data_IF_783197785933
#
_entry.id   IF_783197785933
#
_cell.length_a   1.000
_cell.length_b   1.000
_cell.length_c   1.000
_cell.angle_alpha   90.00
_cell.angle_beta   90.00
_cell.angle_gamma   90.00
#
_symmetry.space_group_name_H-M   'P 1'
#
loop_
_entity.id
_entity.type
_entity.pdbx_description
1 polymer ?
#
# COMPACT_ATOMS: atom_id res chain seq x y z
N UNK A 1 -12.70 6.13 -11.45
CA UNK A 1 -11.45 6.26 -10.60
C UNK A 1 -11.99 8.12 -10.18
N UNK A 2 -13.20 8.55 -9.44
CA UNK A 2 -13.55 9.24 -9.67
C UNK A 2 -12.70 10.71 -8.85
N UNK A 3 -11.85 10.15 -8.32
CA UNK A 3 -11.25 10.58 -7.20
C UNK A 3 -9.65 11.02 -7.71
N UNK A 4 -9.26 10.83 -8.97
CA UNK A 4 -8.24 11.26 -9.97
C UNK A 4 -8.50 12.77 -10.18
N UNK A 5 -7.45 13.61 -10.47
CA UNK A 5 -7.74 14.99 -11.19
C UNK A 5 -7.86 14.47 -13.05
N UNK A 6 -8.32 14.91 -13.78
CA UNK A 6 -8.52 15.22 -15.27
C UNK A 6 -7.64 14.58 -15.71
N UNK A 7 -6.36 16.04 -15.37
CA UNK A 7 -5.01 15.71 -15.92
C UNK A 7 -4.09 14.72 -15.11
N UNK A 8 -4.38 14.17 -14.15
CA UNK A 8 -3.66 12.87 -14.04
C UNK A 8 -4.47 11.71 -14.41
N UNK A 9 -5.58 11.37 -14.80
CA UNK A 9 -6.30 10.47 -15.68
C UNK A 9 -5.57 10.22 -17.09
N UNK A 10 -5.82 11.79 -17.89
CA UNK A 10 -5.12 11.91 -19.24
C UNK A 10 -4.12 11.33 -19.35
N UNK A 11 -3.32 11.95 -18.34
CA UNK A 11 -1.59 11.10 -18.95
C UNK A 11 -1.25 10.58 -18.42
N UNK A 12 -1.90 9.20 -17.18
CA UNK A 12 -2.08 8.05 -16.97
C UNK A 12 -2.79 7.28 -18.12
N UNK A 13 -3.37 7.67 -18.58
CA UNK A 13 -4.46 6.94 -19.87
C UNK A 13 -3.12 6.75 -20.94
N UNK A 14 -2.51 8.57 -21.48
CA UNK A 14 -1.44 8.15 -22.40
C UNK A 14 -0.69 7.26 -22.09
N UNK A 15 -0.26 7.64 -20.62
CA UNK A 15 1.12 6.15 -20.08
C UNK A 15 1.15 4.93 -20.87
N UNK A 16 -0.58 4.48 -20.60
CA UNK A 16 -0.87 3.23 -20.53
C UNK A 16 -0.77 2.56 -22.13
N UNK A 17 -1.69 3.65 -22.78
CA UNK A 17 -1.77 3.56 -24.50
C UNK A 17 -0.49 3.48 -25.12
N UNK A 18 1.04 4.24 -24.43
CA UNK A 18 2.18 4.01 -25.51
C UNK A 18 2.50 3.22 -24.53
N UNK A 19 2.74 2.49 -23.25
CA UNK A 19 3.39 0.95 -23.35
C UNK A 19 2.46 -0.23 -24.30
N UNK A 20 1.02 -0.07 -24.22
CA UNK A 20 0.15 -1.22 -25.26
C UNK A 20 0.85 -0.97 -26.00
N UNK A 21 1.01 0.04 -27.02
CA UNK A 21 1.75 0.56 -28.70
C UNK A 21 3.09 -0.04 -28.87
N UNK A 22 3.51 0.35 -27.87
CA UNK A 22 5.39 -0.10 -27.87
C UNK A 22 5.67 -1.22 -26.59
N UNK A 23 5.69 -2.02 -27.02
CA UNK A 23 5.87 -3.29 -25.84
C UNK A 23 7.31 -3.51 -25.53
N UNK A 24 8.17 -3.36 -26.40
CA UNK A 24 9.48 -3.31 -26.38
C UNK A 24 10.22 -2.30 -25.99
N UNK A 25 9.53 -1.41 -25.11
CA UNK A 25 10.25 -0.35 -25.40
C UNK A 25 9.69 0.06 -23.08
N UNK A 26 8.61 -1.91 -23.20
CA UNK A 26 8.11 -1.20 -21.75
C UNK A 26 8.97 -2.49 -20.89
N UNK A 27 9.32 -2.39 -19.58
CA UNK A 27 9.98 -3.05 -18.94
C UNK A 27 9.41 -3.69 -17.96
N UNK A 28 8.42 -4.75 -18.42
CA UNK A 28 7.56 -5.73 -17.70
C UNK A 28 8.38 -6.96 -17.05
N UNK A 29 9.35 -7.26 -17.63
CA UNK A 29 10.07 -8.05 -17.24
C UNK A 29 10.76 -7.96 -15.58
N UNK A 30 11.18 -6.11 -15.62
CA UNK A 30 11.73 -6.50 -14.74
C UNK A 30 10.60 -6.37 -12.99
N UNK A 31 8.99 -5.79 -13.69
CA UNK A 31 8.19 -5.49 -12.54
C UNK A 31 7.91 -7.04 -12.08
N UNK A 32 7.52 -8.03 -12.79
CA UNK A 32 7.34 -9.48 -12.37
C UNK A 32 8.65 -9.83 -11.75
N UNK A 33 10.15 -9.85 -12.04
CA UNK A 33 10.66 -10.55 -11.04
C UNK A 33 10.48 -9.41 -9.63
N UNK A 34 9.96 -8.37 -9.55
CA UNK A 34 10.05 -7.69 -8.31
C UNK A 34 8.19 -7.90 -7.62
N UNK A 35 7.62 -8.10 -8.27
CA UNK A 35 6.18 -8.88 -7.72
C UNK A 35 6.55 -10.30 -6.85
N UNK A 36 7.43 -11.16 -7.86
CA UNK A 36 7.71 -12.45 -7.34
C UNK A 36 8.87 -12.30 -5.94
N UNK A 37 9.48 -11.35 -6.06
CA UNK A 37 10.16 -10.58 -5.23
C UNK A 37 9.18 -10.66 -3.53
N UNK A 38 7.87 -9.78 -3.80
CA UNK A 38 7.38 -9.41 -2.66
C UNK A 38 6.72 -10.73 -2.36
N UNK A 39 6.22 -11.47 -2.88
CA UNK A 39 5.08 -12.38 -3.08
C UNK A 39 6.38 -13.34 -1.89
N UNK A 40 7.41 -13.74 -2.54
CA UNK A 40 8.49 -14.78 -1.55
C UNK A 40 8.86 -14.50 -0.14
N UNK A 41 9.21 -12.58 0.31
CA UNK A 41 8.97 -12.05 1.29
C UNK A 41 7.51 -11.96 1.95
N UNK A 42 6.69 -11.98 1.35
CA UNK A 42 5.58 -12.36 2.08
C UNK A 42 5.07 -13.55 2.54
N UNK A 43 5.50 -14.13 1.80
CA UNK A 43 5.49 -15.98 2.00
C UNK A 43 6.13 -16.27 3.16
N UNK A 44 7.50 -15.92 3.37
CA UNK A 44 8.41 -15.88 4.15
C UNK A 44 8.20 -15.70 5.76
N UNK A 45 7.74 -14.40 5.57
CA UNK A 45 7.45 -13.37 6.60
C UNK A 45 8.58 -12.34 6.83
N UNK A 46 9.46 -12.19 5.40
CA UNK A 46 9.86 -11.09 6.10
C UNK A 46 9.54 -9.82 6.00
N UNK A 47 9.69 -9.40 6.86
CA UNK A 47 9.22 -8.08 6.94
C UNK A 47 9.99 -6.90 6.30
N UNK A 48 10.97 -7.28 6.80
CA UNK A 48 12.13 -6.29 6.56
C UNK A 48 12.44 -5.91 5.07
N UNK A 49 12.67 -7.36 4.32
CA UNK A 49 13.01 -7.59 3.42
C UNK A 49 11.88 -6.46 2.18
N UNK A 50 10.27 -6.99 2.54
CA UNK A 50 9.37 -6.82 2.11
C UNK A 50 9.52 -4.85 1.93
N UNK A 51 9.58 -4.34 3.31
CA UNK A 51 9.49 -2.71 3.28
C UNK A 51 10.68 -2.32 2.86
N UNK A 52 12.33 -2.55 2.70
CA UNK A 52 12.70 -2.51 1.79
C UNK A 52 12.87 -2.31 0.36
N UNK A 53 12.06 -3.68 -0.52
CA UNK A 53 12.00 -4.09 -1.73
C UNK A 53 10.92 -3.15 -2.25
N UNK A 54 9.49 -2.72 -1.23
CA UNK A 54 8.69 -2.62 -1.73
C UNK A 54 9.00 -0.62 -1.77
N UNK A 55 9.55 -0.42 -0.79
CA UNK A 55 9.87 1.33 -0.93
C UNK A 55 10.77 1.75 -1.59
N UNK A 56 11.69 1.02 -1.96
CA UNK A 56 12.44 1.23 -3.54
C UNK A 56 12.27 1.08 -4.72
N UNK A 57 10.99 -0.12 -5.28
CA UNK A 57 10.58 -0.05 -6.00
C UNK A 57 9.31 0.61 -5.89
N UNK A 58 8.84 1.39 -5.49
CA UNK A 58 7.96 2.81 -5.30
C UNK A 58 9.10 3.72 -5.16
N UNK A 59 9.58 4.39 -6.11
CA UNK A 59 9.64 5.78 -7.01
C UNK A 59 8.40 6.30 -6.51
N UNK A 60 8.19 6.27 -4.93
CA UNK A 60 6.69 6.66 -4.40
C UNK A 60 7.23 8.08 -5.27
N UNK A 61 6.27 8.36 -6.64
CA UNK A 61 5.79 9.54 -7.13
C UNK A 61 5.00 10.04 -5.96
N UNK A 62 5.16 11.03 -5.48
CA UNK A 62 4.38 11.82 -5.00
C UNK A 62 3.17 12.33 -6.07
N UNK A 63 2.58 11.27 -6.44
CA UNK A 63 1.32 11.64 -7.00
C UNK A 63 -0.23 11.06 -6.72
N UNK A 64 -1.16 11.53 -7.53
CA UNK A 64 -2.42 11.39 -6.90
C UNK A 64 -3.10 9.79 -6.59
N UNK A 65 -2.54 8.75 -7.36
CA UNK A 65 -3.10 7.28 -7.26
C UNK A 65 -1.78 7.18 -5.55
N UNK A 66 -0.72 7.14 -5.58
CA UNK A 66 0.36 6.82 -4.20
C UNK A 66 -0.32 7.61 -3.18
N UNK A 67 -0.78 9.00 -3.17
CA UNK A 67 -1.46 9.87 -1.86
C UNK A 67 -3.02 9.13 -2.09
N UNK A 68 -3.95 8.79 -2.33
CA UNK A 68 -5.37 8.13 -2.67
C UNK A 68 -4.95 6.64 -2.01
N UNK A 69 -3.93 6.32 -2.37
CA UNK A 69 -3.40 4.61 -2.09
C UNK A 69 -3.01 4.37 -0.74
N UNK A 70 -2.02 4.99 -0.08
CA UNK A 70 -1.46 4.71 1.16
C UNK A 70 -1.33 6.17 1.86
N UNK A 71 -2.56 7.00 1.97
CA UNK A 71 -2.55 8.62 2.83
C UNK A 71 -4.32 8.27 2.78
N UNK A 72 -5.01 8.81 2.64
CA UNK A 72 -6.44 8.33 2.97
C UNK A 72 -6.91 7.39 2.75
N UNK A 73 -6.68 6.25 2.20
CA UNK A 73 -7.01 4.97 2.72
C UNK A 73 -6.80 4.46 4.14
N UNK A 74 -5.78 4.29 4.30
CA UNK A 74 -4.66 4.39 5.62
C UNK A 74 -5.63 4.35 6.63
N UNK A 75 -5.78 6.33 6.26
CA UNK A 75 -6.42 6.73 7.65
C UNK A 75 -7.67 6.36 7.57
N UNK A 76 -8.63 6.18 6.43
CA UNK A 76 -9.69 5.38 6.89
C UNK A 76 -10.11 4.44 7.42
N UNK A 77 -8.76 3.45 7.13
CA UNK A 77 -8.79 2.11 7.50
C UNK A 77 -8.33 1.86 9.35
N UNK A 78 -8.00 2.97 9.79
CA UNK A 78 -7.23 3.39 11.35
C UNK A 78 -8.75 3.91 11.93
N UNK A 79 -9.94 4.67 11.41
CA UNK A 79 -10.80 4.98 11.61
C UNK A 79 -11.51 3.95 11.69
N UNK A 80 -11.67 3.22 11.07
CA UNK A 80 -12.61 1.90 10.95
C UNK A 80 -12.03 0.97 12.25
N UNK A 81 -10.96 0.70 12.18
CA UNK A 81 -10.06 0.08 13.26
C UNK A 81 -10.38 0.42 14.58
N UNK A 82 -10.24 1.46 15.24
CA UNK A 82 -10.55 2.50 15.77
C UNK A 82 -11.72 2.17 16.70
N UNK A 83 -13.08 2.60 15.72
CA UNK A 83 -14.21 2.37 15.78
C UNK A 83 -14.55 1.02 16.55
N UNK A 84 -14.03 -0.06 15.88
CA UNK A 84 -14.37 -1.60 16.97
C UNK A 84 -13.54 -2.08 17.67
N UNK A 85 -12.56 -1.49 17.82
CA UNK A 85 -11.77 -1.27 19.45
C UNK A 85 -12.60 -0.78 20.18
N UNK A 86 -13.12 0.51 20.22
CA UNK A 86 -14.09 1.56 21.44
C UNK A 86 -15.87 1.18 21.49
N UNK A 87 -16.06 -0.07 20.64
CA UNK A 87 -17.56 -0.43 20.44
C UNK A 87 -17.67 -1.11 21.41
N UNK A 88 -19.22 -1.14 21.65
CA UNK A 88 -19.56 -1.59 22.88
C UNK A 88 -19.46 -3.25 23.24
N UNK A 89 -18.97 -3.87 21.79
CA UNK A 89 -19.72 -4.97 21.22
C UNK A 89 -17.67 -5.51 21.81
N UNK A 90 -17.59 -6.21 22.79
CA UNK A 90 -16.11 -7.14 22.95
C UNK A 90 -15.98 -8.01 22.26
N UNK A 91 -14.93 -8.12 21.36
CA UNK A 91 -14.24 -9.58 20.90
C UNK A 91 -13.09 -9.31 20.39
N UNK A 92 -12.65 -10.15 19.91
CA UNK A 92 -11.28 -11.13 19.18
C UNK A 92 -11.53 -10.22 17.77
N UNK A 93 -11.05 -9.65 16.99
CA UNK A 93 -10.94 -8.76 15.69
C UNK A 93 -9.97 -9.20 14.75
N UNK A 94 -10.41 -10.48 13.61
CA UNK A 94 -9.11 -10.21 12.61
C UNK A 94 -9.36 -9.48 11.22
N UNK A 95 -8.63 -8.71 11.50
CA UNK A 95 -8.59 -7.43 9.93
C UNK A 95 -7.21 -8.43 8.48
N UNK A 96 -8.07 -8.16 8.06
CA UNK A 96 -7.08 -8.46 7.04
C UNK A 96 -6.51 -7.11 5.93
N UNK A 97 -5.54 -6.64 5.91
CA UNK A 97 -5.57 -5.55 4.58
C UNK A 97 -4.11 -5.67 4.02
N UNK A 98 -3.80 -5.24 2.68
CA UNK A 98 -2.67 -5.48 2.15
C UNK A 98 -1.16 -4.76 2.88
N UNK A 99 -0.23 -6.07 2.57
CA UNK A 99 0.86 -5.69 3.32
C UNK A 99 1.54 -4.37 2.95
N UNK A 100 1.34 -3.56 1.92
CA UNK A 100 2.01 -2.59 1.60
C UNK A 100 1.59 -1.29 2.74
N UNK A 101 0.80 -1.50 3.49
CA UNK A 101 -0.41 -0.61 4.37
C UNK A 101 0.01 -0.90 5.77
N UNK A 102 1.43 -1.74 6.06
CA UNK A 102 1.57 -2.13 7.15
C UNK A 102 3.26 -1.56 6.87
N UNK A 103 3.65 -1.42 5.96
CA UNK A 103 5.15 -1.21 5.41
C UNK A 103 5.97 0.44 5.53
N UNK A 104 4.38 1.23 5.02
CA UNK A 104 4.84 2.86 5.05
C UNK A 104 5.00 3.37 6.30
N UNK A 105 6.41 4.42 6.62
CA UNK A 105 5.91 5.31 7.36
C UNK A 105 4.63 6.34 8.08
N UNK A 106 3.32 6.41 6.82
CA UNK A 106 2.41 6.85 6.98
C UNK A 106 1.65 5.17 7.66
N UNK A 107 1.70 4.26 7.30
CA UNK A 107 0.54 3.48 7.63
C UNK A 107 0.12 3.16 9.02
N UNK A 108 -0.99 2.05 8.63
CA UNK A 108 -2.10 1.45 10.07
C UNK A 108 -1.08 1.74 11.07
N UNK A 109 -0.04 0.96 11.17
CA UNK A 109 0.68 0.52 12.12
C UNK A 109 1.13 1.69 12.96
N UNK A 110 1.71 2.68 12.42
CA UNK A 110 2.04 3.39 12.47
C UNK A 110 1.29 4.80 13.54
N UNK A 111 -0.18 5.15 12.21
CA UNK A 111 -0.83 5.76 13.06
C UNK A 111 -1.74 4.81 14.19
N UNK A 112 -1.84 3.95 14.30
CA UNK A 112 -2.08 3.39 15.14
C UNK A 112 -1.34 3.68 16.60
N UNK A 113 -0.24 3.56 16.86
CA UNK A 113 0.92 4.04 17.72
C UNK A 113 1.21 5.13 18.02
N UNK A 114 1.14 5.97 17.22
CA UNK A 114 0.41 7.49 17.28
C UNK A 114 -0.71 7.91 18.01
N UNK A 115 -1.48 7.10 18.30
CA UNK A 115 -3.18 7.63 18.50
C UNK A 115 -3.23 6.51 19.73
N UNK A 116 -2.26 6.13 20.24
CA UNK A 116 -1.74 5.69 21.32
C UNK A 116 -2.06 4.00 21.97
N UNK A 117 -2.69 3.64 20.84
CA UNK A 117 -2.92 1.69 20.67
C UNK A 117 -1.34 1.43 21.15
N UNK A 118 -1.41 0.26 22.03
CA UNK A 118 -0.81 -0.73 21.86
C UNK A 118 -0.55 -1.75 20.90
N UNK A 119 0.51 -1.62 19.81
CA UNK A 119 0.29 -2.58 18.97
C UNK A 119 1.75 -3.59 18.84
N UNK A 120 1.30 -4.81 18.76
CA UNK A 120 2.86 -5.55 18.66
C UNK A 120 2.75 -6.72 17.56
N UNK A 121 4.29 -6.67 16.78
CA UNK A 121 4.25 -7.47 15.80
C UNK A 121 4.48 -8.44 16.30
N UNK A 122 4.26 -10.17 15.54
CA UNK A 122 4.40 -11.09 15.66
C UNK A 122 5.32 -11.52 14.83
N UNK A 123 6.28 -12.16 15.04
CA UNK A 123 7.48 -12.74 14.00
C UNK A 123 7.72 -14.16 14.38
#
# INVERSE_FOLDING_TARGET
>A
MDNLSEEFQDRYLSKVLDNILNPAESDYSSQIELIEEWLRQWKDGDIEGFTDSYLKSEEITEDEITSILFGERDKNMVEKIIEILESKEKGSYFLVVGAGHFVNPNGIIYQLKEKGYKVQVFN
#
